data_IF_687652226421
#
_entry.id   IF_687652226421
#
_cell.length_a   1.000
_cell.length_b   1.000
_cell.length_c   1.000
_cell.angle_alpha   90.00
_cell.angle_beta   90.00
_cell.angle_gamma   90.00
#
_symmetry.space_group_name_H-M   'P 1'
#
loop_
_entity.id
_entity.type
_entity.pdbx_description
1 polymer ?
#
# COMPACT_ATOMS: atom_id res chain seq x y z
N UNK A 1 -8.09 -10.00 -4.15
CA UNK A 1 -7.11 -9.77 -3.48
C UNK A 1 -7.02 -9.77 -1.86
N UNK A 2 -5.58 -11.27 -1.29
CA UNK A 2 -5.66 -10.88 0.00
C UNK A 2 -4.56 -9.60 0.27
N UNK A 3 -4.17 -8.81 1.80
CA UNK A 3 -3.45 -8.41 2.03
C UNK A 3 -1.99 -8.48 1.73
N UNK A 4 -1.51 -9.41 1.80
CA UNK A 4 -0.22 -9.79 1.57
C UNK A 4 -0.21 -9.81 -0.41
N UNK A 5 -1.38 -10.17 -0.85
CA UNK A 5 -0.99 -9.75 -2.37
C UNK A 5 -0.91 -8.70 -2.75
N UNK A 6 -1.98 -7.72 -1.70
CA UNK A 6 -1.57 -6.43 -2.32
C UNK A 6 -0.14 -5.63 -1.76
N UNK A 7 0.31 -6.15 -0.81
CA UNK A 7 1.49 -5.61 0.07
C UNK A 7 3.14 -5.36 -1.28
N UNK A 8 2.55 -7.10 -1.93
CA UNK A 8 3.48 -7.83 -2.83
C UNK A 8 3.36 -7.14 -3.60
N UNK A 9 2.26 -6.49 -4.46
CA UNK A 9 1.80 -5.70 -5.82
C UNK A 9 2.37 -4.06 -4.93
N UNK A 10 2.33 -3.56 -4.37
CA UNK A 10 2.86 -2.36 -3.85
C UNK A 10 4.39 -2.02 -3.70
N UNK A 11 5.06 -3.42 -3.03
CA UNK A 11 6.23 -3.26 -3.11
C UNK A 11 6.85 -3.16 -4.08
N UNK A 12 6.29 -4.49 -5.65
CA UNK A 12 6.92 -4.33 -7.36
C UNK A 12 7.05 -3.12 -7.54
N UNK A 13 5.40 -2.43 -7.20
CA UNK A 13 5.65 -1.19 -8.01
C UNK A 13 6.02 0.12 -7.51
N UNK A 14 6.68 0.03 -6.88
CA UNK A 14 7.82 0.81 -5.73
C UNK A 14 6.87 2.09 -5.35
N UNK A 15 5.75 1.31 -5.06
CA UNK A 15 4.30 2.76 -4.44
C UNK A 15 5.47 2.61 -2.33
N UNK A 16 5.70 1.89 -2.22
CA UNK A 16 6.06 2.23 -0.86
C UNK A 16 6.51 2.88 -0.29
N UNK A 17 6.88 3.33 0.70
CA UNK A 17 8.03 4.18 1.10
C UNK A 17 9.26 3.71 0.98
N UNK A 18 10.62 4.40 0.62
CA UNK A 18 12.14 3.94 -0.11
C UNK A 18 12.71 3.76 1.61
N UNK A 19 12.39 4.72 2.62
CA UNK A 19 12.73 4.18 4.23
C UNK A 19 12.49 3.40 4.64
N UNK A 20 12.71 2.59 5.81
CA UNK A 20 12.61 1.62 6.94
C UNK A 20 10.75 1.22 7.23
N UNK A 21 10.19 0.68 7.25
CA UNK A 21 8.88 1.12 7.51
C UNK A 21 8.51 -0.61 8.13
N UNK A 22 7.07 -0.25 8.65
CA UNK A 22 6.50 -2.11 9.08
C UNK A 22 5.40 -1.99 8.38
N UNK A 23 4.89 -3.09 8.30
CA UNK A 23 3.54 -2.90 7.81
C UNK A 23 2.54 -4.06 8.46
N UNK A 24 1.08 -3.75 8.06
CA UNK A 24 0.67 -5.24 8.40
C UNK A 24 -0.88 -4.84 7.51
N UNK A 25 -1.66 -5.45 8.04
CA UNK A 25 -3.14 -5.70 6.73
C UNK A 25 -3.71 -4.80 7.96
N UNK A 26 -4.65 -4.08 6.71
CA UNK A 26 -5.94 -3.21 7.38
C UNK A 26 -7.27 -3.45 6.95
N UNK A 27 -7.18 -3.76 5.32
CA UNK A 27 -8.36 -4.12 4.71
C UNK A 27 -8.17 -5.36 3.64
N UNK A 28 -8.77 -5.95 3.00
CA UNK A 28 -8.59 -6.95 1.96
C UNK A 28 -7.93 -6.89 1.06
N UNK A 29 -8.13 -4.88 0.69
CA UNK A 29 -7.14 -4.38 -0.15
C UNK A 29 -6.26 -3.15 0.06
N UNK A 30 -6.45 -2.81 1.56
CA UNK A 30 -5.55 -2.06 2.10
C UNK A 30 -4.54 -2.52 3.20
N UNK A 31 -3.51 -2.19 3.07
CA UNK A 31 -2.16 -2.18 4.07
C UNK A 31 -1.95 -1.01 4.91
N UNK A 32 -1.65 -0.91 6.12
CA UNK A 32 -1.13 -0.14 7.23
C UNK A 32 0.57 -0.03 6.86
N UNK A 33 0.78 0.88 7.21
CA UNK A 33 2.61 1.12 6.89
C UNK A 33 3.23 2.37 7.64
N UNK A 34 4.14 2.00 8.53
CA UNK A 34 4.44 2.29 9.19
C UNK A 34 6.06 3.12 9.54
N UNK A 35 6.26 4.64 9.09
CA UNK A 35 7.77 4.22 9.14
C UNK A 35 7.71 5.80 10.32
N UNK A 36 9.35 5.73 10.81
CA UNK A 36 9.66 7.01 11.32
C UNK A 36 8.95 8.42 11.19
N UNK A 37 7.86 8.40 12.67
CA UNK A 37 7.17 9.69 12.80
C UNK A 37 6.07 9.62 11.39
N UNK A 38 6.12 8.74 10.81
CA UNK A 38 4.29 8.67 10.15
C UNK A 38 3.84 7.39 10.05
N UNK A 39 2.74 7.75 9.55
CA UNK A 39 1.61 5.68 9.61
C UNK A 39 1.09 6.54 8.23
N UNK A 40 0.66 5.68 7.12
CA UNK A 40 0.10 5.57 6.44
C UNK A 40 -0.83 4.60 6.13
N UNK A 41 -2.33 4.77 5.24
CA UNK A 41 -2.66 3.26 4.70
C UNK A 41 -2.88 3.60 3.16
N UNK A 42 -2.52 2.52 2.80
CA UNK A 42 -2.50 2.66 1.15
C UNK A 42 -3.27 1.74 0.71
N UNK A 43 -4.33 1.87 -0.03
CA UNK A 43 -5.93 1.46 -0.78
C UNK A 43 -5.68 1.22 -2.10
N UNK A 44 -5.75 0.48 -2.59
CA UNK A 44 -5.37 -0.34 -3.84
C UNK A 44 -6.83 -0.35 -4.21
N UNK A 45 -7.30 -0.30 -5.60
CA UNK A 45 -8.41 -0.03 -6.30
C UNK A 45 -8.27 -0.33 -8.12
N UNK A 46 -8.49 -1.59 -7.79
CA UNK A 46 -8.03 -1.93 -9.02
C UNK A 46 -9.02 -1.67 -10.42
N UNK A 47 -10.14 -1.42 -10.13
CA UNK A 47 -11.46 -0.59 -11.25
C UNK A 47 -11.14 0.54 -11.62
N UNK A 48 -10.34 1.41 -10.57
CA UNK A 48 -9.71 2.47 -10.89
C UNK A 48 -8.57 2.76 -11.32
N UNK A 49 -7.90 1.57 -10.85
CA UNK A 49 -6.28 1.34 -11.19
C UNK A 49 -5.36 2.78 -10.55
N UNK A 50 -5.83 2.68 -9.44
CA UNK A 50 -5.67 3.77 -8.22
C UNK A 50 -5.41 3.13 -7.12
N UNK A 51 -4.24 3.92 -6.32
CA UNK A 51 -3.66 3.90 -4.83
C UNK A 51 -3.81 4.85 -4.60
N UNK A 52 -4.99 4.73 -3.50
CA UNK A 52 -5.09 6.02 -2.75
C UNK A 52 -4.01 5.89 -0.99
N UNK A 53 -3.60 7.10 -0.96
CA UNK A 53 -2.23 6.83 0.12
C UNK A 53 -3.55 7.91 1.26
N UNK A 54 -3.76 7.39 2.49
CA UNK A 54 -3.90 7.73 3.68
C UNK A 54 -3.48 7.99 4.77
N UNK A 55 -2.88 9.63 4.95
CA UNK A 55 -1.85 9.75 6.00
C UNK A 55 -2.50 9.80 7.55
N UNK A 56 -2.31 9.40 8.78
CA UNK A 56 -2.34 9.45 10.05
C UNK A 56 -2.13 11.22 10.31
N UNK A 57 -2.56 11.49 10.96
CA UNK A 57 -2.55 13.11 11.84
C UNK A 57 -1.03 12.60 12.57
N UNK A 58 0.08 13.48 11.95
CA UNK A 58 1.05 13.32 13.30
C UNK A 58 1.32 14.33 14.43
N UNK A 59 0.03 14.92 15.01
CA UNK A 59 0.35 15.81 16.13
C UNK A 59 -0.80 15.05 16.88
N UNK A 60 -1.30 14.00 16.40
CA UNK A 60 -1.64 12.78 17.38
C UNK A 60 -1.36 11.21 17.45
N UNK A 61 -0.26 10.98 18.16
CA UNK A 61 -0.05 10.22 18.00
C UNK A 61 -0.89 8.47 18.11
N UNK A 62 -2.00 8.44 18.83
CA UNK A 62 -3.08 8.11 19.45
C UNK A 62 -4.51 7.91 17.98
N UNK A 63 -4.28 8.97 17.17
CA UNK A 63 -5.16 8.93 16.26
C UNK A 63 -5.18 8.19 14.99
N UNK A 64 -6.15 7.09 15.46
CA UNK A 64 -6.12 6.22 14.06
C UNK A 64 -7.16 7.01 12.74
N UNK A 65 -7.28 8.00 12.94
CA UNK A 65 -7.36 8.98 11.50
C UNK A 65 -7.27 9.49 10.51
N UNK A 66 -7.13 8.97 9.60
CA UNK A 66 -6.57 8.52 8.48
C UNK A 66 -7.20 9.62 7.32
N UNK A 67 -6.64 10.88 6.98
CA UNK A 67 -6.99 11.33 5.93
C UNK A 67 -6.67 11.20 4.69
N UNK A 68 -7.56 11.46 3.44
CA UNK A 68 -6.78 11.41 2.18
C UNK A 68 -5.54 11.96 2.00
N UNK A 69 -4.71 11.97 1.61
CA UNK A 69 -3.13 12.54 1.52
C UNK A 69 -2.85 12.61 -0.50
N UNK A 70 -2.68 11.66 -1.11
CA UNK A 70 -2.87 11.98 -2.60
C UNK A 70 -3.45 10.11 -3.09
N UNK A 71 -3.39 10.80 -4.22
CA UNK A 71 -3.92 9.32 -5.09
C UNK A 71 -2.33 8.82 -6.06
N UNK A 72 -2.39 7.99 -6.38
CA UNK A 72 -0.81 7.85 -7.72
C UNK A 72 -2.22 6.54 -8.57
N UNK A 73 -2.51 6.95 -9.62
CA UNK A 73 -2.59 6.52 -10.75
C UNK A 73 -1.26 5.40 -11.33
N UNK A 74 -2.30 3.99 -11.31
CA UNK A 74 -1.11 2.93 -11.76
C UNK A 74 -0.75 3.32 -13.06
N UNK A 75 0.45 3.29 -13.65
CA UNK A 75 0.96 3.14 -15.19
C UNK A 75 0.51 1.60 -15.94
N UNK A 76 -0.24 1.54 -17.27
CA UNK A 76 0.12 -0.02 -17.85
C UNK A 76 1.49 -1.06 -17.26
N UNK A 77 1.93 -0.71 -16.78
CA UNK A 77 3.44 -1.40 -16.86
C UNK A 77 3.45 -2.04 -15.06
N UNK A 78 2.71 -1.26 -14.29
CA UNK A 78 2.52 -1.47 -12.91
C UNK A 78 1.11 -2.41 -13.36
N UNK A 79 0.27 -2.12 -13.86
CA UNK A 79 -0.57 -2.65 -13.84
C UNK A 79 -0.23 -4.44 -14.36
N UNK A 80 0.39 -4.62 -15.49
CA UNK A 80 0.77 -5.61 -15.95
C UNK A 80 1.43 -6.76 -14.78
N UNK A 81 2.43 -5.70 -13.37
CA UNK A 81 2.44 -6.76 -12.39
C UNK A 81 1.49 -8.11 -11.35
N UNK A 82 0.16 -7.01 -12.01
CA UNK A 82 -0.81 -8.03 -11.35
C UNK A 82 -1.19 -9.08 -12.12
N UNK A 83 -0.94 -9.43 -13.71
CA UNK A 83 -0.94 -10.48 -14.35
C UNK A 83 -0.49 -11.17 -13.86
N UNK A 84 1.01 -11.27 -13.25
CA UNK A 84 2.17 -12.02 -13.09
C UNK A 84 2.03 -13.35 -12.28
N UNK A 85 1.72 -14.80 -12.62
CA UNK A 85 1.47 -15.59 -11.44
C UNK A 85 2.63 -15.66 -10.66
N UNK A 86 2.37 -15.39 -9.36
CA UNK A 86 3.45 -15.31 -8.30
C UNK A 86 4.55 -16.25 -8.67
N UNK A 87 5.65 -16.19 -8.72
CA UNK A 87 6.73 -17.79 -8.81
C UNK A 87 6.49 -17.96 -7.15
N UNK A 88 6.31 -19.22 -7.36
CA UNK A 88 6.53 -20.17 -5.94
C UNK A 88 7.42 -19.93 -5.36
N UNK A 89 6.97 -19.14 -4.13
CA UNK A 89 8.01 -19.37 -3.08
C UNK A 89 8.00 -20.62 -2.42
N UNK A 90 9.49 -21.19 -2.84
CA UNK A 90 10.33 -22.48 -2.76
C UNK A 90 10.70 -21.96 -0.78
N UNK A 91 9.92 -23.05 -0.31
CA UNK A 91 9.89 -22.97 1.24
C UNK A 91 11.21 -23.80 1.47
#
# INVERSE_FOLDING_TARGET
MTPNETFSFLEKAHILPTTKYDWRPFTATAIYVETPGNRFVYRLDLTARTVTVFKADPRNELSEHFTPDHTINLTPAQMALLQQPGEPVLQ
#
